data_IF_297812662657
#
_entry.id   IF_297812662657
#
_cell.length_a   1.000
_cell.length_b   1.000
_cell.length_c   1.000
_cell.angle_alpha   90.00
_cell.angle_beta   90.00
_cell.angle_gamma   90.00
#
_symmetry.space_group_name_H-M   'P 1'
#
loop_
_entity.id
_entity.type
_entity.pdbx_description
1 polymer ?
2 non-polymer ?
3 water ?
#
# COMPACT_ATOMS: atom_id res chain seq x y z
N UNK A 1 10.23 20.75 13.99
CA UNK A 1 11.71 20.83 13.83
C UNK A 1 12.22 19.54 13.20
N UNK A 2 13.25 19.64 12.37
CA UNK A 2 13.77 18.46 11.68
C UNK A 2 15.23 18.12 12.00
N UNK A 3 15.44 16.94 12.58
CA UNK A 3 16.77 16.49 12.92
C UNK A 3 17.41 15.84 11.70
N UNK A 4 18.72 15.57 11.80
CA UNK A 4 19.48 14.91 10.75
C UNK A 4 20.90 14.80 11.27
N UNK A 5 21.23 13.62 11.77
CA UNK A 5 22.56 13.39 12.33
C UNK A 5 23.56 13.07 11.25
N UNK A 6 23.10 13.03 10.01
CA UNK A 6 23.97 12.75 8.87
C UNK A 6 24.85 11.54 9.14
N UNK A 7 26.11 11.77 9.52
CA UNK A 7 27.03 10.67 9.81
C UNK A 7 27.53 10.65 11.24
N UNK A 8 26.93 11.48 12.09
CA UNK A 8 27.30 11.57 13.49
C UNK A 8 26.58 10.46 14.24
N UNK A 9 27.21 9.29 14.33
CA UNK A 9 26.62 8.14 15.00
C UNK A 9 26.38 8.29 16.51
N UNK A 10 27.30 8.93 17.22
CA UNK A 10 27.14 9.12 18.66
C UNK A 10 25.97 10.03 19.02
N UNK A 11 25.96 11.24 18.47
CA UNK A 11 24.88 12.16 18.78
C UNK A 11 23.52 11.60 18.41
N UNK A 12 23.49 10.68 17.45
CA UNK A 12 22.24 10.04 17.04
C UNK A 12 21.91 9.01 18.12
N UNK A 13 22.95 8.34 18.60
CA UNK A 13 22.81 7.31 19.64
C UNK A 13 22.10 7.91 20.85
N UNK A 14 22.51 9.11 21.25
CA UNK A 14 21.87 9.77 22.38
C UNK A 14 20.38 9.89 22.08
N UNK A 15 20.09 10.55 20.96
CA UNK A 15 18.73 10.78 20.50
C UNK A 15 17.90 9.49 20.49
N UNK A 16 18.48 8.44 19.91
CA UNK A 16 17.79 7.17 19.84
C UNK A 16 17.61 6.58 21.22
N UNK A 17 18.60 6.83 22.07
CA UNK A 17 18.56 6.35 23.43
C UNK A 17 17.42 7.05 24.19
N UNK A 18 17.11 8.29 23.80
CA UNK A 18 16.03 9.02 24.46
C UNK A 18 14.63 8.68 23.97
N UNK A 19 14.45 8.57 22.67
CA UNK A 19 13.13 8.23 22.15
C UNK A 19 12.84 6.76 22.43
N UNK A 20 13.91 5.98 22.65
CA UNK A 20 13.77 4.57 22.93
C UNK A 20 12.95 4.46 24.20
N UNK A 21 13.00 5.52 25.00
CA UNK A 21 12.25 5.59 26.25
C UNK A 21 10.78 5.91 26.01
N UNK A 22 10.54 6.92 25.18
CA UNK A 22 9.18 7.35 24.87
C UNK A 22 8.27 6.23 24.39
N UNK A 23 8.84 5.22 23.74
CA UNK A 23 8.01 4.13 23.28
C UNK A 23 7.71 3.29 24.52
N UNK A 24 6.42 3.11 24.77
CA UNK A 24 5.93 2.37 25.92
C UNK A 24 6.03 0.87 25.68
N UNK A 25 7.26 0.34 25.65
CA UNK A 25 7.47 -1.08 25.40
C UNK A 25 8.20 -1.86 26.48
N UNK A 26 7.61 -2.97 26.89
CA UNK A 26 8.23 -3.82 27.90
C UNK A 26 9.34 -4.60 27.21
N UNK A 27 10.27 -5.13 28.00
CA UNK A 27 11.39 -5.90 27.44
C UNK A 27 10.84 -7.09 26.67
N UNK A 28 9.68 -7.59 27.11
CA UNK A 28 9.06 -8.72 26.44
C UNK A 28 8.67 -8.31 25.03
N UNK A 29 8.01 -7.17 24.92
CA UNK A 29 7.60 -6.64 23.63
C UNK A 29 8.82 -6.42 22.74
N UNK A 30 9.78 -5.68 23.27
CA UNK A 30 11.01 -5.38 22.54
C UNK A 30 11.56 -6.67 21.96
N UNK A 31 11.58 -7.73 22.76
CA UNK A 31 12.08 -8.99 22.27
C UNK A 31 11.26 -9.44 21.07
N UNK A 32 9.93 -9.38 21.22
CA UNK A 32 9.03 -9.78 20.15
C UNK A 32 9.19 -8.95 18.89
N UNK A 33 9.54 -7.67 19.05
CA UNK A 33 9.74 -6.79 17.90
C UNK A 33 11.04 -7.18 17.19
N UNK A 34 12.08 -7.45 17.98
CA UNK A 34 13.38 -7.84 17.43
C UNK A 34 13.33 -9.18 16.72
N UNK A 35 12.46 -10.08 17.17
CA UNK A 35 12.36 -11.38 16.52
C UNK A 35 11.90 -11.19 15.09
N UNK A 36 10.91 -10.32 14.90
CA UNK A 36 10.44 -10.06 13.56
C UNK A 36 11.55 -9.38 12.76
N UNK A 37 12.22 -8.41 13.36
CA UNK A 37 13.29 -7.70 12.69
C UNK A 37 14.44 -8.63 12.29
N UNK A 38 14.88 -9.49 13.20
CA UNK A 38 15.97 -10.39 12.87
C UNK A 38 15.43 -11.58 12.06
N UNK A 39 14.18 -11.47 11.64
CA UNK A 39 13.53 -12.51 10.85
C UNK A 39 13.61 -13.90 11.48
N UNK A 40 13.14 -14.00 12.71
CA UNK A 40 13.14 -15.28 13.40
C UNK A 40 12.02 -16.11 12.77
N UNK A 41 12.34 -17.30 12.32
CA UNK A 41 11.38 -18.21 11.69
C UNK A 41 10.96 -17.79 10.28
N UNK A 42 11.74 -16.91 9.66
CA UNK A 42 11.42 -16.45 8.31
C UNK A 42 10.15 -15.62 8.29
N UNK A 43 9.80 -15.00 9.41
CA UNK A 43 8.56 -14.23 9.44
C UNK A 43 8.68 -13.01 8.54
N UNK A 44 9.87 -12.41 8.49
CA UNK A 44 10.08 -11.24 7.66
C UNK A 44 10.21 -11.67 6.19
N UNK A 45 10.71 -12.87 5.99
CA UNK A 45 10.89 -13.46 4.67
C UNK A 45 9.52 -13.81 4.07
N UNK A 46 8.62 -14.30 4.90
CA UNK A 46 7.28 -14.70 4.46
C UNK A 46 6.21 -13.65 4.69
N UNK A 47 6.59 -12.52 5.30
CA UNK A 47 5.63 -11.46 5.58
C UNK A 47 4.73 -11.10 4.40
N UNK A 48 5.33 -10.72 3.28
CA UNK A 48 4.56 -10.35 2.11
C UNK A 48 3.55 -11.44 1.73
N UNK A 49 3.99 -12.69 1.68
CA UNK A 49 3.07 -13.77 1.35
C UNK A 49 1.96 -13.78 2.40
N UNK A 50 2.37 -13.70 3.66
CA UNK A 50 1.42 -13.71 4.75
C UNK A 50 0.28 -12.71 4.53
N UNK A 51 0.62 -11.45 4.26
CA UNK A 51 -0.40 -10.43 4.04
C UNK A 51 -1.41 -10.76 2.93
N UNK A 52 -1.01 -11.60 1.98
CA UNK A 52 -1.94 -11.98 0.93
C UNK A 52 -2.31 -13.45 1.04
N UNK A 53 -2.31 -13.98 2.25
CA UNK A 53 -2.66 -15.39 2.45
C UNK A 53 -4.12 -15.63 2.80
N UNK A 54 -4.54 -16.88 2.67
CA UNK A 54 -5.92 -17.26 2.97
C UNK A 54 -6.02 -17.52 4.47
N UNK A 55 -7.18 -17.21 5.04
CA UNK A 55 -7.40 -17.39 6.48
C UNK A 55 -7.09 -18.81 6.94
N UNK A 56 -6.46 -18.91 8.12
CA UNK A 56 -6.10 -20.21 8.66
C UNK A 56 -4.62 -20.47 8.49
N UNK A 57 -4.02 -19.89 7.45
CA UNK A 57 -2.59 -20.07 7.20
C UNK A 57 -1.77 -19.12 8.05
N UNK A 58 -0.52 -19.49 8.32
CA UNK A 58 0.39 -18.70 9.14
C UNK A 58 -0.22 -18.21 10.44
N UNK A 59 -0.88 -19.12 11.14
CA UNK A 59 -1.52 -18.78 12.39
C UNK A 59 -0.60 -18.15 13.43
N UNK A 60 0.47 -18.86 13.80
CA UNK A 60 1.38 -18.34 14.81
C UNK A 60 1.99 -17.01 14.37
N UNK A 61 2.38 -16.91 13.10
CA UNK A 61 2.94 -15.65 12.62
C UNK A 61 1.91 -14.52 12.79
N UNK A 62 0.65 -14.82 12.47
CA UNK A 62 -0.41 -13.83 12.60
C UNK A 62 -0.54 -13.38 14.06
N UNK A 63 -0.37 -14.32 14.99
CA UNK A 63 -0.46 -14.01 16.40
C UNK A 63 0.67 -13.06 16.80
N UNK A 64 1.83 -13.18 16.17
CA UNK A 64 2.93 -12.27 16.50
C UNK A 64 2.64 -10.93 15.86
N UNK A 65 2.11 -10.96 14.64
CA UNK A 65 1.82 -9.72 13.94
C UNK A 65 0.76 -8.92 14.68
N UNK A 66 -0.19 -9.62 15.30
CA UNK A 66 -1.22 -8.91 16.04
C UNK A 66 -0.60 -8.26 17.28
N UNK A 67 0.42 -8.89 17.86
CA UNK A 67 1.08 -8.31 19.02
C UNK A 67 1.94 -7.11 18.58
N UNK A 68 2.60 -7.25 17.44
CA UNK A 68 3.45 -6.19 16.90
C UNK A 68 2.61 -4.99 16.46
N UNK A 69 1.37 -5.25 16.07
CA UNK A 69 0.46 -4.21 15.65
C UNK A 69 0.15 -3.33 16.86
N UNK A 70 -0.18 -3.98 17.97
CA UNK A 70 -0.50 -3.29 19.21
C UNK A 70 0.64 -2.43 19.70
N UNK A 71 1.85 -2.68 19.21
CA UNK A 71 3.00 -1.90 19.63
C UNK A 71 3.09 -0.55 18.91
N UNK A 72 2.85 -0.53 17.60
CA UNK A 72 2.90 0.75 16.90
C UNK A 72 1.71 1.55 17.38
N UNK A 73 0.78 0.86 18.00
CA UNK A 73 -0.44 1.45 18.52
C UNK A 73 -0.10 2.30 19.74
N UNK A 74 1.17 2.29 20.14
CA UNK A 74 1.62 3.04 21.30
C UNK A 74 2.75 4.01 20.96
N UNK A 75 2.97 4.26 19.67
CA UNK A 75 4.05 5.16 19.27
C UNK A 75 3.75 6.63 19.50
N UNK A 76 4.65 7.28 20.21
CA UNK A 76 4.53 8.68 20.56
C UNK A 76 5.69 9.48 19.94
N UNK A 77 5.82 9.41 18.62
CA UNK A 77 6.92 10.12 17.94
C UNK A 77 6.72 11.61 18.16
N UNK A 78 7.65 12.19 18.89
CA UNK A 78 7.60 13.60 19.23
C UNK A 78 8.41 14.51 18.33
N UNK A 79 9.50 13.99 17.79
CA UNK A 79 10.37 14.79 16.94
C UNK A 79 10.52 14.30 15.49
N UNK A 80 10.55 15.25 14.57
CA UNK A 80 10.71 14.95 13.16
C UNK A 80 12.20 14.69 12.95
N UNK A 81 12.54 13.76 12.06
CA UNK A 81 13.93 13.46 11.83
C UNK A 81 14.16 12.83 10.45
N UNK A 82 15.40 12.94 9.96
CA UNK A 82 15.74 12.40 8.67
C UNK A 82 16.44 11.05 8.76
N UNK A 83 15.74 10.01 8.32
CA UNK A 83 16.25 8.65 8.35
C UNK A 83 16.95 8.24 7.07
N UNK A 84 17.81 7.23 7.16
CA UNK A 84 18.56 6.75 6.02
C UNK A 84 18.50 5.25 5.88
N UNK A 85 18.25 4.77 4.67
CA UNK A 85 18.22 3.35 4.42
C UNK A 85 18.56 3.03 2.98
N UNK A 86 19.48 2.08 2.81
CA UNK A 86 19.87 1.68 1.47
C UNK A 86 19.09 0.43 1.11
N UNK A 87 18.72 0.30 -0.16
CA UNK A 87 17.99 -0.87 -0.59
C UNK A 87 18.35 -1.18 -2.03
N UNK A 88 18.14 -2.43 -2.41
CA UNK A 88 18.36 -2.87 -3.78
C UNK A 88 17.17 -2.33 -4.57
N UNK A 89 17.37 -2.02 -5.86
CA UNK A 89 16.31 -1.48 -6.71
C UNK A 89 15.04 -2.35 -6.77
N UNK A 90 15.23 -3.66 -6.79
CA UNK A 90 14.11 -4.59 -6.85
C UNK A 90 13.15 -4.46 -5.66
N UNK A 91 13.68 -4.09 -4.51
CA UNK A 91 12.88 -3.94 -3.30
C UNK A 91 11.79 -2.90 -3.42
N UNK A 92 12.01 -1.88 -4.24
CA UNK A 92 11.01 -0.83 -4.42
C UNK A 92 10.40 -0.87 -5.82
N UNK A 93 10.35 -2.07 -6.40
CA UNK A 93 9.75 -2.23 -7.70
C UNK A 93 10.49 -1.71 -8.91
N UNK A 94 11.75 -1.31 -8.76
CA UNK A 94 12.50 -0.84 -9.93
C UNK A 94 13.11 -2.10 -10.51
N UNK A 95 12.63 -2.54 -11.65
CA UNK A 95 13.12 -3.77 -12.25
C UNK A 95 14.03 -3.64 -13.46
N UNK A 96 14.63 -2.47 -13.65
CA UNK A 96 15.56 -2.25 -14.75
C UNK A 96 16.96 -2.28 -14.17
N UNK A 97 17.93 -2.66 -14.99
CA UNK A 97 19.32 -2.71 -14.58
C UNK A 97 19.64 -1.29 -14.12
N UNK A 98 20.10 -1.13 -12.88
CA UNK A 98 20.39 0.19 -12.34
C UNK A 98 21.86 0.58 -12.40
N UNK A 99 22.75 -0.37 -12.19
CA UNK A 99 24.17 -0.07 -12.22
C UNK A 99 24.99 -1.00 -13.11
N UNK A 100 26.19 -0.56 -13.41
CA UNK A 100 27.15 -1.31 -14.22
C UNK A 100 28.49 -1.00 -13.58
N UNK A 101 28.81 -1.76 -12.54
CA UNK A 101 30.04 -1.54 -11.82
C UNK A 101 29.76 -0.50 -10.76
N UNK A 102 30.60 0.51 -10.68
CA UNK A 102 30.44 1.56 -9.69
C UNK A 102 29.73 2.74 -10.32
N UNK A 103 29.15 2.52 -11.50
CA UNK A 103 28.48 3.57 -12.22
C UNK A 103 26.97 3.38 -12.41
N UNK A 104 26.27 4.51 -12.55
CA UNK A 104 24.83 4.49 -12.78
C UNK A 104 24.62 4.57 -14.28
N UNK A 105 24.03 3.51 -14.82
CA UNK A 105 23.75 3.35 -16.25
C UNK A 105 23.46 4.61 -17.09
N UNK A 106 22.51 5.43 -16.63
CA UNK A 106 22.10 6.68 -17.30
C UNK A 106 20.68 6.52 -17.84
N UNK A 107 20.44 5.45 -18.59
CA UNK A 107 19.10 5.19 -19.07
C UNK A 107 18.36 4.79 -17.81
N UNK A 108 19.09 4.12 -16.91
CA UNK A 108 18.53 3.69 -15.65
C UNK A 108 17.93 4.90 -14.93
N UNK A 109 18.73 5.96 -14.74
CA UNK A 109 18.20 7.13 -14.07
C UNK A 109 16.98 7.71 -14.74
N UNK A 110 17.03 7.85 -16.06
CA UNK A 110 15.90 8.39 -16.82
C UNK A 110 14.70 7.56 -16.43
N UNK A 111 14.80 6.26 -16.67
CA UNK A 111 13.73 5.34 -16.34
C UNK A 111 13.38 5.48 -14.86
N UNK A 112 14.39 5.59 -14.02
CA UNK A 112 14.14 5.70 -12.60
C UNK A 112 13.31 6.95 -12.24
N UNK A 113 13.75 8.12 -12.70
CA UNK A 113 13.02 9.36 -12.40
C UNK A 113 11.61 9.36 -12.98
N UNK A 114 11.44 8.71 -14.12
CA UNK A 114 10.13 8.67 -14.75
C UNK A 114 9.17 7.85 -13.92
N UNK A 115 9.68 6.77 -13.32
CA UNK A 115 8.83 5.92 -12.50
C UNK A 115 8.51 6.45 -11.09
N UNK A 116 9.47 7.05 -10.41
CA UNK A 116 9.23 7.50 -9.03
C UNK A 116 9.14 8.97 -8.66
N UNK A 117 9.91 9.83 -9.32
CA UNK A 117 9.88 11.26 -8.98
C UNK A 117 8.47 11.84 -8.84
N UNK A 118 8.22 12.48 -7.69
CA UNK A 118 6.93 13.09 -7.38
C UNK A 118 5.82 12.05 -7.24
N UNK A 119 6.20 10.79 -7.15
CA UNK A 119 5.25 9.68 -7.01
C UNK A 119 5.35 9.12 -5.60
N UNK A 120 4.37 8.30 -5.23
CA UNK A 120 4.39 7.69 -3.92
C UNK A 120 4.89 6.25 -4.04
N UNK A 121 5.72 5.83 -3.09
CA UNK A 121 6.23 4.47 -3.07
C UNK A 121 5.56 3.74 -1.91
N UNK A 122 4.87 2.65 -2.23
CA UNK A 122 4.19 1.84 -1.23
C UNK A 122 5.05 0.64 -0.93
N UNK A 123 5.30 0.38 0.35
CA UNK A 123 6.11 -0.76 0.77
C UNK A 123 5.25 -1.93 1.26
N UNK A 124 5.83 -3.13 1.36
CA UNK A 124 5.09 -4.32 1.80
C UNK A 124 4.98 -4.47 3.32
N UNK A 125 6.00 -4.04 4.04
CA UNK A 125 6.01 -4.20 5.49
C UNK A 125 6.46 -2.96 6.25
N UNK A 126 6.60 -3.09 7.56
CA UNK A 126 7.04 -1.98 8.39
C UNK A 126 8.40 -1.56 7.87
N UNK A 127 8.60 -0.25 7.65
CA UNK A 127 9.88 0.22 7.17
C UNK A 127 10.79 0.47 8.36
N UNK A 128 12.03 -0.01 8.29
CA UNK A 128 12.99 0.19 9.35
C UNK A 128 14.20 0.93 8.76
N UNK A 129 14.40 2.17 9.20
CA UNK A 129 15.49 2.99 8.71
C UNK A 129 16.49 3.38 9.79
N UNK A 130 17.58 4.00 9.37
CA UNK A 130 18.65 4.40 10.28
C UNK A 130 18.61 5.89 10.59
N UNK A 131 19.34 6.28 11.63
CA UNK A 131 19.41 7.66 12.07
C UNK A 131 20.63 8.33 11.46
N UNK A 132 21.45 7.53 10.78
CA UNK A 132 22.65 8.04 10.12
C UNK A 132 22.93 7.24 8.87
N UNK A 133 23.36 7.94 7.83
CA UNK A 133 23.68 7.31 6.56
C UNK A 133 24.38 5.97 6.78
N UNK A 134 24.07 5.01 5.92
CA UNK A 134 24.64 3.67 6.01
C UNK A 134 25.58 3.42 4.87
N UNK A 135 26.64 2.65 5.12
CA UNK A 135 27.54 2.42 4.02
C UNK A 135 26.84 1.66 2.90
N UNK A 136 27.05 2.12 1.68
CA UNK A 136 26.46 1.48 0.51
C UNK A 136 26.89 0.03 0.52
N UNK A 137 25.97 -0.88 0.75
CA UNK A 137 26.31 -2.29 0.75
C UNK A 137 26.42 -2.83 -0.67
N UNK A 138 26.43 -4.15 -0.78
CA UNK A 138 26.55 -4.85 -2.05
C UNK A 138 25.79 -4.20 -3.21
N UNK A 139 24.58 -4.70 -3.45
CA UNK A 139 23.74 -4.23 -4.54
C UNK A 139 22.69 -3.25 -4.05
N UNK A 140 22.79 -2.84 -2.77
CA UNK A 140 21.84 -1.92 -2.19
C UNK A 140 22.25 -0.50 -2.56
N UNK A 141 22.09 -0.19 -3.86
CA UNK A 141 22.50 1.08 -4.41
C UNK A 141 21.50 2.26 -4.38
N UNK A 142 20.31 2.04 -3.85
CA UNK A 142 19.35 3.14 -3.76
C UNK A 142 19.33 3.64 -2.33
N UNK A 143 19.75 4.89 -2.14
CA UNK A 143 19.77 5.49 -0.82
C UNK A 143 18.43 6.18 -0.59
N UNK A 144 17.72 5.80 0.46
CA UNK A 144 16.44 6.43 0.78
C UNK A 144 16.68 7.41 1.92
N UNK A 145 16.35 8.66 1.70
CA UNK A 145 16.53 9.70 2.70
C UNK A 145 15.15 10.19 3.05
N UNK A 146 14.48 9.44 3.92
CA UNK A 146 13.12 9.76 4.30
C UNK A 146 13.02 10.68 5.51
N UNK A 147 12.24 11.75 5.34
CA UNK A 147 12.00 12.72 6.39
C UNK A 147 10.77 12.22 7.15
N UNK A 148 10.93 11.91 8.43
CA UNK A 148 9.81 11.41 9.21
C UNK A 148 9.17 12.51 10.05
N UNK A 149 8.04 13.06 9.60
CA UNK A 149 7.36 14.12 10.33
C UNK A 149 6.84 13.66 11.69
N UNK A 150 7.21 14.38 12.73
CA UNK A 150 6.78 14.06 14.09
C UNK A 150 5.26 14.14 14.18
N UNK A 151 4.69 15.15 13.54
CA UNK A 151 3.26 15.34 13.56
C UNK A 151 2.72 15.19 14.97
N UNK A 152 3.40 15.80 15.93
CA UNK A 152 2.98 15.74 17.33
C UNK A 152 1.70 16.55 17.54
N UNK A 153 1.81 17.87 17.47
CA UNK A 153 0.64 18.71 17.65
C UNK A 153 -0.23 18.59 16.42
N UNK A 154 0.05 17.57 15.62
CA UNK A 154 -0.69 17.28 14.39
C UNK A 154 -1.90 16.39 14.64
N UNK A 155 -2.84 16.43 13.71
CA UNK A 155 -4.05 15.64 13.78
C UNK A 155 -3.73 14.19 14.15
N UNK A 156 -3.24 13.42 13.18
CA UNK A 156 -2.88 12.02 13.41
C UNK A 156 -1.42 11.89 13.84
N UNK A 157 -1.16 11.08 14.87
CA UNK A 157 0.21 10.89 15.36
C UNK A 157 0.99 10.01 14.38
N UNK A 158 2.27 10.31 14.22
CA UNK A 158 3.14 9.54 13.33
C UNK A 158 3.48 8.21 13.99
N UNK A 159 2.84 7.14 13.55
CA UNK A 159 3.11 5.84 14.16
C UNK A 159 4.50 5.31 13.89
N UNK A 160 5.49 5.95 14.49
CA UNK A 160 6.89 5.57 14.34
C UNK A 160 7.57 5.62 15.70
N UNK A 161 8.54 4.73 15.92
CA UNK A 161 9.24 4.71 17.18
C UNK A 161 10.66 4.17 17.03
N UNK A 162 11.47 4.39 18.06
CA UNK A 162 12.84 3.91 18.01
C UNK A 162 12.99 2.66 18.84
N UNK A 163 13.73 1.69 18.31
CA UNK A 163 14.01 0.46 19.01
C UNK A 163 15.51 0.23 18.99
N UNK A 164 16.02 -0.56 19.93
CA UNK A 164 17.44 -0.84 20.01
C UNK A 164 17.63 -2.22 19.42
N UNK A 165 18.08 -2.29 18.18
CA UNK A 165 18.29 -3.55 17.48
C UNK A 165 19.74 -3.70 17.04
N UNK A 166 20.33 -4.86 17.29
CA UNK A 166 21.71 -5.11 16.91
C UNK A 166 22.68 -3.99 17.29
N UNK A 167 22.70 -3.62 18.55
CA UNK A 167 23.61 -2.57 19.00
C UNK A 167 23.35 -1.25 18.28
N UNK A 168 22.11 -1.02 17.86
CA UNK A 168 21.83 0.22 17.16
C UNK A 168 20.41 0.72 17.36
N UNK A 169 20.26 2.03 17.50
CA UNK A 169 18.93 2.56 17.65
C UNK A 169 18.41 2.80 16.24
N UNK A 170 17.20 2.29 15.98
CA UNK A 170 16.62 2.42 14.65
C UNK A 170 15.21 2.95 14.65
N UNK A 171 14.80 3.52 13.53
CA UNK A 171 13.46 4.06 13.39
C UNK A 171 12.56 2.99 12.78
N UNK A 172 11.41 2.76 13.38
CA UNK A 172 10.46 1.78 12.88
C UNK A 172 9.16 2.48 12.53
N UNK A 173 8.79 2.43 11.26
CA UNK A 173 7.57 3.08 10.81
C UNK A 173 6.48 2.07 10.47
N UNK A 174 5.28 2.32 11.02
CA UNK A 174 4.12 1.46 10.83
C UNK A 174 3.71 1.28 9.36
N UNK A 175 2.96 0.22 9.07
CA UNK A 175 2.49 -0.09 7.71
C UNK A 175 1.80 1.06 6.98
N UNK A 176 0.92 1.76 7.68
CA UNK A 176 0.16 2.84 7.09
C UNK A 176 0.86 4.07 6.52
N UNK A 177 2.08 3.93 6.02
CA UNK A 177 2.78 5.07 5.43
C UNK A 177 3.55 4.74 4.15
N UNK A 178 3.47 5.64 3.18
CA UNK A 178 4.18 5.51 1.93
C UNK A 178 5.27 6.58 1.95
N UNK A 179 6.17 6.52 0.98
CA UNK A 179 7.22 7.52 0.88
C UNK A 179 7.02 8.34 -0.39
N UNK A 180 6.61 9.60 -0.24
CA UNK A 180 6.42 10.45 -1.39
C UNK A 180 7.80 10.91 -1.84
N UNK A 181 8.18 10.58 -3.06
CA UNK A 181 9.49 10.97 -3.58
C UNK A 181 9.51 12.46 -3.94
N UNK A 182 10.32 13.23 -3.23
CA UNK A 182 10.40 14.65 -3.49
C UNK A 182 11.48 15.02 -4.50
N UNK A 183 12.65 14.41 -4.35
CA UNK A 183 13.77 14.69 -5.23
C UNK A 183 14.58 13.42 -5.51
N UNK A 184 15.15 13.32 -6.71
CA UNK A 184 15.98 12.18 -7.09
C UNK A 184 17.27 12.65 -7.77
N UNK A 185 18.41 12.18 -7.30
CA UNK A 185 19.68 12.59 -7.90
C UNK A 185 20.76 11.52 -7.83
N UNK A 186 21.86 11.72 -8.55
CA UNK A 186 22.97 10.77 -8.52
C UNK A 186 23.97 11.27 -7.49
N UNK A 187 24.39 10.39 -6.60
CA UNK A 187 25.36 10.75 -5.58
C UNK A 187 26.50 9.75 -5.67
N UNK A 188 27.61 10.06 -5.00
CA UNK A 188 28.77 9.16 -5.00
C UNK A 188 29.29 8.95 -3.59
N UNK A 189 29.27 7.69 -3.15
CA UNK A 189 29.73 7.35 -1.82
C UNK A 189 30.97 6.47 -1.97
N UNK A 190 32.14 7.05 -1.65
CA UNK A 190 33.42 6.35 -1.73
C UNK A 190 33.76 5.75 -3.09
N UNK A 191 33.52 6.52 -4.15
CA UNK A 191 33.83 6.04 -5.49
C UNK A 191 32.71 5.24 -6.14
N UNK A 192 31.64 4.98 -5.40
CA UNK A 192 30.52 4.22 -5.94
C UNK A 192 29.30 5.13 -6.16
N UNK A 193 28.72 5.05 -7.35
CA UNK A 193 27.57 5.88 -7.68
C UNK A 193 26.28 5.19 -7.28
N UNK A 194 25.35 5.95 -6.70
CA UNK A 194 24.07 5.44 -6.26
C UNK A 194 23.02 6.50 -6.50
N UNK A 195 21.75 6.10 -6.45
CA UNK A 195 20.65 7.04 -6.62
C UNK A 195 20.12 7.31 -5.24
N UNK A 196 19.81 8.57 -4.97
CA UNK A 196 19.29 8.95 -3.68
C UNK A 196 17.88 9.51 -3.80
N UNK A 197 16.94 8.89 -3.08
CA UNK A 197 15.57 9.35 -3.06
C UNK A 197 15.29 10.14 -1.79
N UNK A 198 15.06 11.45 -1.92
CA UNK A 198 14.74 12.24 -0.76
C UNK A 198 13.22 12.29 -0.74
N UNK A 199 12.63 11.84 0.35
CA UNK A 199 11.19 11.84 0.41
C UNK A 199 10.61 12.09 1.78
N UNK A 200 9.28 12.16 1.83
CA UNK A 200 8.59 12.40 3.08
C UNK A 200 7.56 11.31 3.30
N UNK A 201 7.23 11.02 4.55
CA UNK A 201 6.21 10.02 4.82
C UNK A 201 4.87 10.61 4.45
N UNK A 202 3.97 9.74 4.02
CA UNK A 202 2.63 10.14 3.63
C UNK A 202 1.72 9.04 4.17
N UNK A 203 0.79 9.42 5.03
CA UNK A 203 -0.13 8.46 5.62
C UNK A 203 -1.07 7.89 4.56
N UNK A 204 -1.46 6.63 4.77
CA UNK A 204 -2.36 5.92 3.89
C UNK A 204 -2.81 4.65 4.61
N UNK A 205 -4.07 4.57 4.99
CA UNK A 205 -4.54 3.38 5.70
C UNK A 205 -4.31 2.12 4.89
N UNK A 206 -3.89 1.07 5.57
CA UNK A 206 -3.61 -0.19 4.91
C UNK A 206 -3.89 -1.30 5.91
N UNK A 207 -5.05 -1.92 5.77
CA UNK A 207 -5.41 -3.00 6.69
C UNK A 207 -4.75 -4.31 6.34
N UNK A 208 -4.07 -4.38 5.21
CA UNK A 208 -3.42 -5.63 4.81
C UNK A 208 -4.46 -6.74 4.92
N UNK A 209 -4.06 -7.90 5.42
CA UNK A 209 -5.00 -8.99 5.53
C UNK A 209 -5.95 -8.86 6.73
N UNK A 210 -6.08 -7.63 7.23
CA UNK A 210 -6.97 -7.29 8.33
C UNK A 210 -6.95 -8.29 9.50
N UNK A 211 -5.78 -8.52 10.05
CA UNK A 211 -5.65 -9.48 11.15
C UNK A 211 -6.35 -9.11 12.45
N UNK A 212 -6.48 -7.82 12.74
CA UNK A 212 -7.15 -7.40 13.97
C UNK A 212 -8.60 -7.01 13.73
N UNK A 213 -9.09 -7.30 12.53
CA UNK A 213 -10.48 -7.00 12.15
C UNK A 213 -10.85 -5.55 12.43
N UNK A 214 -10.02 -4.64 11.95
CA UNK A 214 -10.24 -3.21 12.15
C UNK A 214 -10.89 -2.56 10.92
N UNK A 215 -10.91 -3.29 9.80
CA UNK A 215 -11.46 -2.77 8.56
C UNK A 215 -12.94 -2.45 8.59
N UNK A 216 -13.75 -3.44 8.95
CA UNK A 216 -15.19 -3.24 8.98
C UNK A 216 -15.59 -2.08 9.88
N UNK A 217 -14.88 -1.93 11.00
CA UNK A 217 -15.19 -0.83 11.91
C UNK A 217 -14.84 0.51 11.28
N UNK A 218 -13.70 0.58 10.61
CA UNK A 218 -13.30 1.82 9.96
C UNK A 218 -14.39 2.16 8.96
N UNK A 219 -14.81 1.15 8.21
CA UNK A 219 -15.84 1.34 7.21
C UNK A 219 -17.13 1.87 7.78
N UNK A 220 -17.63 1.20 8.82
CA UNK A 220 -18.87 1.61 9.46
C UNK A 220 -18.73 2.99 10.08
N UNK A 221 -17.62 3.21 10.76
CA UNK A 221 -17.40 4.49 11.42
C UNK A 221 -17.48 5.65 10.43
N UNK A 222 -17.21 5.40 9.15
CA UNK A 222 -17.24 6.48 8.19
C UNK A 222 -18.40 6.46 7.22
N UNK A 223 -18.98 5.29 6.97
CA UNK A 223 -20.09 5.23 6.03
C UNK A 223 -21.43 4.73 6.56
N UNK A 224 -21.56 4.58 7.87
CA UNK A 224 -22.82 4.10 8.42
C UNK A 224 -23.87 5.19 8.21
N UNK A 225 -23.48 6.43 8.47
CA UNK A 225 -24.36 7.59 8.33
C UNK A 225 -24.75 7.76 6.86
N UNK A 226 -23.75 7.72 5.99
CA UNK A 226 -23.95 7.83 4.55
C UNK A 226 -25.01 6.80 4.14
N UNK A 227 -24.86 5.58 4.64
CA UNK A 227 -25.79 4.51 4.33
C UNK A 227 -27.20 4.92 4.76
N UNK A 228 -27.34 5.31 6.02
CA UNK A 228 -28.63 5.74 6.53
C UNK A 228 -29.24 6.85 5.68
N UNK A 229 -28.47 7.87 5.34
CA UNK A 229 -29.01 8.99 4.55
C UNK A 229 -29.27 8.72 3.08
N UNK A 230 -29.22 7.47 2.66
CA UNK A 230 -29.50 7.19 1.27
C UNK A 230 -31.01 7.18 1.06
N UNK A 231 -31.44 7.56 -0.13
CA UNK A 231 -32.85 7.56 -0.46
C UNK A 231 -33.20 6.09 -0.69
N UNK A 232 -34.47 5.74 -0.62
CA UNK A 232 -34.86 4.35 -0.83
C UNK A 232 -34.55 3.96 -2.27
N UNK A 233 -34.50 4.95 -3.16
CA UNK A 233 -34.19 4.70 -4.57
C UNK A 233 -32.76 4.20 -4.61
N UNK A 234 -31.88 4.98 -3.99
CA UNK A 234 -30.46 4.67 -3.90
C UNK A 234 -30.19 3.40 -3.10
N UNK A 235 -30.81 3.29 -1.94
CA UNK A 235 -30.61 2.10 -1.13
C UNK A 235 -30.95 0.87 -1.95
N UNK A 236 -32.10 0.89 -2.62
CA UNK A 236 -32.52 -0.26 -3.41
C UNK A 236 -31.62 -0.57 -4.61
N UNK A 237 -31.25 0.46 -5.37
CA UNK A 237 -30.39 0.24 -6.53
C UNK A 237 -29.07 -0.40 -6.08
N UNK A 238 -28.48 0.15 -5.03
CA UNK A 238 -27.22 -0.36 -4.49
C UNK A 238 -27.39 -1.79 -4.02
N UNK A 239 -28.59 -2.12 -3.57
CA UNK A 239 -28.84 -3.48 -3.09
C UNK A 239 -28.98 -4.40 -4.29
N UNK A 240 -29.59 -3.89 -5.36
CA UNK A 240 -29.75 -4.69 -6.55
C UNK A 240 -28.39 -4.95 -7.14
N UNK A 241 -27.58 -3.90 -7.21
CA UNK A 241 -26.22 -4.00 -7.74
C UNK A 241 -25.46 -5.11 -7.04
N UNK A 242 -25.36 -4.98 -5.73
CA UNK A 242 -24.65 -5.94 -4.89
C UNK A 242 -25.21 -7.35 -4.99
N UNK A 243 -26.52 -7.47 -5.00
CA UNK A 243 -27.14 -8.78 -5.07
C UNK A 243 -26.76 -9.53 -6.35
N UNK A 244 -27.13 -8.99 -7.49
CA UNK A 244 -26.79 -9.65 -8.75
C UNK A 244 -26.62 -8.69 -9.93
N UNK A 245 -27.41 -7.62 -9.93
CA UNK A 245 -27.38 -6.62 -10.99
C UNK A 245 -26.01 -6.15 -11.48
N UNK A 246 -25.00 -6.26 -10.63
CA UNK A 246 -23.66 -5.80 -11.03
C UNK A 246 -23.16 -6.44 -12.33
N UNK A 247 -23.45 -7.72 -12.54
CA UNK A 247 -23.02 -8.41 -13.76
C UNK A 247 -23.60 -7.78 -15.01
N UNK A 248 -24.90 -7.54 -14.96
CA UNK A 248 -25.62 -6.93 -16.08
C UNK A 248 -25.20 -5.47 -16.25
N UNK A 249 -25.12 -4.74 -15.14
CA UNK A 249 -24.72 -3.34 -15.18
C UNK A 249 -23.28 -3.11 -15.64
N UNK A 250 -22.32 -3.88 -15.12
CA UNK A 250 -20.95 -3.68 -15.56
C UNK A 250 -20.77 -4.00 -17.04
N UNK A 251 -21.38 -5.10 -17.48
CA UNK A 251 -21.31 -5.52 -18.87
C UNK A 251 -21.84 -4.41 -19.76
N UNK A 252 -23.03 -3.93 -19.46
CA UNK A 252 -23.66 -2.85 -20.20
C UNK A 252 -22.68 -1.67 -20.35
N UNK A 253 -22.07 -1.27 -19.24
CA UNK A 253 -21.12 -0.16 -19.24
C UNK A 253 -19.77 -0.45 -19.91
N UNK A 254 -19.22 -1.63 -19.65
CA UNK A 254 -17.92 -1.99 -20.23
C UNK A 254 -17.93 -2.38 -21.69
N UNK A 255 -19.00 -3.01 -22.15
CA UNK A 255 -19.05 -3.50 -23.52
C UNK A 255 -20.13 -2.96 -24.44
N UNK A 256 -21.21 -2.40 -23.89
CA UNK A 256 -22.27 -1.89 -24.74
C UNK A 256 -22.35 -0.35 -24.78
N UNK A 257 -21.20 0.31 -24.81
CA UNK A 257 -21.17 1.76 -24.86
C UNK A 257 -21.95 2.46 -23.77
N UNK A 258 -22.41 1.69 -22.78
CA UNK A 258 -23.15 2.25 -21.68
C UNK A 258 -24.42 2.94 -22.13
N UNK A 259 -24.92 2.55 -23.29
CA UNK A 259 -26.12 3.16 -23.83
C UNK A 259 -27.13 2.16 -24.36
N UNK A 260 -28.39 2.57 -24.43
CA UNK A 260 -29.43 1.71 -24.97
C UNK A 260 -30.29 0.90 -24.02
N UNK A 261 -30.33 1.27 -22.74
CA UNK A 261 -31.15 0.52 -21.80
C UNK A 261 -31.72 1.42 -20.72
N UNK A 262 -32.84 2.06 -21.03
CA UNK A 262 -33.54 2.96 -20.12
C UNK A 262 -33.49 2.48 -18.67
N UNK A 263 -33.97 1.26 -18.44
CA UNK A 263 -34.02 0.68 -17.11
C UNK A 263 -32.69 0.77 -16.37
N UNK A 264 -31.65 0.20 -16.96
CA UNK A 264 -30.33 0.22 -16.35
C UNK A 264 -29.82 1.64 -16.12
N UNK A 265 -29.90 2.48 -17.15
CA UNK A 265 -29.45 3.86 -17.02
C UNK A 265 -29.96 4.53 -15.75
N UNK A 266 -31.21 4.26 -15.41
CA UNK A 266 -31.86 4.82 -14.23
C UNK A 266 -31.22 4.27 -12.95
N UNK A 267 -31.08 2.95 -12.89
CA UNK A 267 -30.45 2.31 -11.74
C UNK A 267 -29.00 2.78 -11.65
N UNK A 268 -28.32 2.85 -12.79
CA UNK A 268 -26.95 3.34 -12.81
C UNK A 268 -26.87 4.77 -12.27
N UNK A 269 -27.85 5.61 -12.58
CA UNK A 269 -27.85 6.98 -12.12
C UNK A 269 -27.94 7.07 -10.60
N UNK A 270 -28.77 6.22 -10.01
CA UNK A 270 -28.91 6.24 -8.56
C UNK A 270 -27.63 5.74 -7.91
N UNK A 271 -27.10 4.64 -8.44
CA UNK A 271 -25.88 4.09 -7.89
C UNK A 271 -24.79 5.14 -7.86
N UNK A 272 -24.52 5.76 -9.00
CA UNK A 272 -23.48 6.78 -9.07
C UNK A 272 -23.76 7.98 -8.19
N UNK A 273 -25.01 8.43 -8.12
CA UNK A 273 -25.33 9.57 -7.27
C UNK A 273 -25.06 9.20 -5.81
N UNK A 274 -25.40 7.97 -5.45
CA UNK A 274 -25.17 7.47 -4.10
C UNK A 274 -23.67 7.49 -3.84
N UNK A 275 -22.91 6.89 -4.75
CA UNK A 275 -21.45 6.80 -4.63
C UNK A 275 -20.72 8.13 -4.50
N UNK A 276 -21.34 9.21 -4.98
CA UNK A 276 -20.70 10.51 -4.89
C UNK A 276 -21.01 11.32 -3.65
N UNK A 277 -22.10 11.01 -2.96
CA UNK A 277 -22.50 11.77 -1.78
C UNK A 277 -21.40 11.96 -0.75
N UNK A 278 -20.56 10.95 -0.55
CA UNK A 278 -19.49 11.07 0.43
C UNK A 278 -18.10 10.64 -0.04
N UNK A 279 -17.26 11.59 -0.47
CA UNK A 279 -15.92 11.21 -0.93
C UNK A 279 -15.15 10.46 0.16
N UNK A 280 -14.21 9.60 -0.25
CA UNK A 280 -13.39 8.83 0.69
C UNK A 280 -12.75 9.86 1.64
N UNK A 281 -13.05 9.76 2.94
CA UNK A 281 -12.53 10.67 3.96
C UNK A 281 -11.02 10.81 4.12
N UNK A 282 -10.26 9.80 3.71
CA UNK A 282 -8.80 9.90 3.84
C UNK A 282 -8.10 8.93 2.92
N UNK A 283 -6.79 9.11 2.74
CA UNK A 283 -6.03 8.23 1.89
C UNK A 283 -6.11 6.80 2.40
N UNK A 284 -6.59 5.88 1.57
CA UNK A 284 -6.66 4.49 1.98
C UNK A 284 -6.10 3.58 0.90
N UNK A 285 -5.86 2.33 1.27
CA UNK A 285 -5.34 1.32 0.37
C UNK A 285 -6.42 0.28 0.20
N UNK A 286 -6.72 -0.09 -1.03
CA UNK A 286 -7.71 -1.13 -1.26
C UNK A 286 -7.06 -2.22 -2.09
N UNK A 287 -7.71 -3.37 -2.17
CA UNK A 287 -7.15 -4.47 -2.93
C UNK A 287 -8.16 -5.12 -3.83
N UNK A 288 -7.65 -5.92 -4.76
CA UNK A 288 -8.51 -6.56 -5.71
C UNK A 288 -7.71 -7.66 -6.40
N UNK A 289 -8.23 -8.89 -6.38
CA UNK A 289 -7.57 -10.00 -7.06
C UNK A 289 -8.15 -10.02 -8.48
N UNK A 290 -7.28 -9.90 -9.47
CA UNK A 290 -7.72 -9.82 -10.87
C UNK A 290 -7.57 -11.06 -11.75
N UNK A 291 -8.51 -11.24 -12.67
CA UNK A 291 -8.45 -12.35 -13.59
C UNK A 291 -7.70 -11.89 -14.83
N UNK A 292 -6.92 -12.77 -15.44
CA UNK A 292 -6.13 -12.44 -16.63
C UNK A 292 -6.82 -11.57 -17.71
N UNK A 293 -8.11 -11.83 -17.98
CA UNK A 293 -8.80 -11.02 -18.98
C UNK A 293 -8.85 -9.55 -18.59
N UNK A 294 -8.88 -9.27 -17.29
CA UNK A 294 -8.94 -7.88 -16.83
C UNK A 294 -7.71 -7.09 -17.28
N UNK A 295 -6.63 -7.80 -17.55
CA UNK A 295 -5.41 -7.16 -18.01
C UNK A 295 -5.03 -7.57 -19.43
N UNK A 296 -6.06 -7.86 -20.22
CA UNK A 296 -5.86 -8.22 -21.61
C UNK A 296 -5.32 -9.61 -21.91
N UNK A 297 -5.25 -10.47 -20.90
CA UNK A 297 -4.74 -11.82 -21.12
C UNK A 297 -5.83 -12.88 -21.13
N UNK A 298 -5.45 -14.10 -21.54
CA UNK A 298 -6.36 -15.22 -21.62
C UNK A 298 -6.49 -15.92 -20.29
N UNK A 299 -7.70 -16.35 -19.99
CA UNK A 299 -8.00 -17.02 -18.73
C UNK A 299 -7.02 -18.14 -18.40
N UNK A 300 -6.52 -18.83 -19.43
CA UNK A 300 -5.60 -19.93 -19.18
C UNK A 300 -4.11 -19.60 -19.36
N UNK A 301 -3.79 -18.34 -19.64
CA UNK A 301 -2.39 -17.97 -19.82
C UNK A 301 -1.61 -17.81 -18.52
N UNK A 302 -0.33 -18.16 -18.53
CA UNK A 302 0.47 -17.99 -17.33
C UNK A 302 0.85 -16.51 -17.34
N UNK A 303 1.38 -15.99 -16.24
CA UNK A 303 1.77 -14.60 -16.22
C UNK A 303 2.86 -14.36 -17.26
N UNK A 304 2.80 -13.23 -17.98
CA UNK A 304 3.85 -12.97 -18.98
C UNK A 304 5.11 -12.65 -18.17
N UNK A 305 6.23 -12.46 -18.84
CA UNK A 305 7.48 -12.15 -18.14
C UNK A 305 7.26 -10.83 -17.38
N UNK A 306 7.97 -10.65 -16.27
CA UNK A 306 7.81 -9.43 -15.50
C UNK A 306 8.24 -8.26 -16.36
N UNK A 307 9.10 -8.53 -17.32
CA UNK A 307 9.57 -7.48 -18.21
C UNK A 307 8.45 -7.06 -19.16
N UNK A 308 7.83 -8.04 -19.81
CA UNK A 308 6.73 -7.74 -20.74
C UNK A 308 5.60 -6.98 -20.06
N UNK A 309 5.28 -7.41 -18.85
CA UNK A 309 4.20 -6.81 -18.10
C UNK A 309 4.44 -5.32 -17.87
N UNK A 310 5.67 -4.97 -17.51
CA UNK A 310 5.98 -3.56 -17.29
C UNK A 310 5.88 -2.81 -18.62
N UNK A 311 6.36 -3.42 -19.70
CA UNK A 311 6.29 -2.74 -20.99
C UNK A 311 4.86 -2.42 -21.35
N UNK A 312 3.94 -3.30 -20.98
CA UNK A 312 2.53 -3.08 -21.29
C UNK A 312 1.77 -2.16 -20.35
N UNK A 313 1.98 -2.31 -19.04
CA UNK A 313 1.22 -1.51 -18.08
C UNK A 313 1.96 -0.50 -17.22
N UNK A 314 3.27 -0.66 -17.06
CA UNK A 314 4.03 0.27 -16.23
C UNK A 314 3.91 1.70 -16.72
N UNK A 315 3.49 2.58 -15.82
CA UNK A 315 3.32 4.00 -16.08
C UNK A 315 2.06 4.36 -16.89
N UNK A 316 1.26 3.36 -17.25
CA UNK A 316 0.04 3.59 -18.01
C UNK A 316 -1.15 3.89 -17.10
N UNK A 317 -2.27 4.26 -17.72
CA UNK A 317 -3.51 4.54 -17.00
C UNK A 317 -4.59 3.58 -17.44
N UNK A 318 -4.98 2.69 -16.55
CA UNK A 318 -6.00 1.71 -16.87
C UNK A 318 -7.36 2.28 -16.46
N UNK A 319 -8.35 2.08 -17.31
CA UNK A 319 -9.68 2.60 -17.04
C UNK A 319 -10.71 1.50 -16.89
N UNK A 320 -11.86 1.87 -16.35
CA UNK A 320 -12.95 0.93 -16.19
C UNK A 320 -14.26 1.68 -16.33
N UNK A 321 -15.02 1.34 -17.38
CA UNK A 321 -16.29 1.99 -17.59
C UNK A 321 -17.30 1.50 -16.57
N UNK A 322 -17.12 0.27 -16.11
CA UNK A 322 -18.01 -0.28 -15.10
C UNK A 322 -17.59 0.21 -13.71
N UNK A 323 -18.20 -0.36 -12.68
CA UNK A 323 -17.87 0.01 -11.30
C UNK A 323 -16.80 -0.97 -10.82
N UNK A 324 -15.76 -0.44 -10.20
CA UNK A 324 -14.69 -1.28 -9.69
C UNK A 324 -14.88 -1.64 -8.21
N UNK A 325 -14.97 -2.94 -7.94
CA UNK A 325 -15.13 -3.43 -6.57
C UNK A 325 -13.76 -3.71 -6.01
N UNK A 326 -13.49 -3.19 -4.82
CA UNK A 326 -12.20 -3.42 -4.20
C UNK A 326 -12.46 -3.79 -2.76
N UNK A 327 -11.40 -4.13 -2.03
CA UNK A 327 -11.54 -4.51 -0.63
C UNK A 327 -10.51 -3.86 0.29
N UNK A 328 -10.90 -3.58 1.52
CA UNK A 328 -9.98 -3.00 2.48
C UNK A 328 -9.02 -4.09 2.93
N UNK A 329 -9.36 -5.34 2.65
CA UNK A 329 -8.50 -6.47 3.04
C UNK A 329 -7.85 -7.17 1.86
N UNK A 330 -6.56 -7.42 1.98
CA UNK A 330 -5.79 -8.09 0.95
C UNK A 330 -5.91 -9.60 1.11
N UNK A 331 -6.79 -10.01 2.02
CA UNK A 331 -7.03 -11.42 2.32
C UNK A 331 -7.40 -12.31 1.13
N UNK A 332 -6.77 -13.47 1.02
CA UNK A 332 -7.08 -14.38 -0.08
C UNK A 332 -8.34 -15.18 0.23
N UNK A 333 -9.36 -15.03 -0.61
CA UNK A 333 -10.61 -15.74 -0.43
C UNK A 333 -10.79 -16.76 -1.53
N UNK A 334 -11.36 -17.91 -1.17
CA UNK A 334 -11.61 -19.00 -2.10
C UNK A 334 -12.24 -18.59 -3.44
N UNK A 335 -13.18 -17.66 -3.41
CA UNK A 335 -13.84 -17.24 -4.65
C UNK A 335 -12.84 -16.92 -5.75
N UNK A 336 -11.69 -16.37 -5.37
CA UNK A 336 -10.66 -16.04 -6.36
C UNK A 336 -9.24 -16.13 -5.82
N UNK A 337 -9.01 -17.11 -4.96
CA UNK A 337 -7.70 -17.31 -4.38
C UNK A 337 -6.61 -17.71 -5.36
N UNK A 338 -6.96 -17.94 -6.62
CA UNK A 338 -5.96 -18.35 -7.59
C UNK A 338 -5.69 -17.32 -8.69
N UNK A 339 -6.23 -16.10 -8.56
CA UNK A 339 -5.97 -15.05 -9.54
C UNK A 339 -4.46 -14.81 -9.45
N UNK A 340 -3.82 -14.40 -10.54
CA UNK A 340 -2.38 -14.18 -10.53
C UNK A 340 -1.96 -12.71 -10.49
N UNK A 341 -2.94 -11.81 -10.55
CA UNK A 341 -2.64 -10.39 -10.52
C UNK A 341 -3.41 -9.77 -9.36
N UNK A 342 -2.66 -9.14 -8.45
CA UNK A 342 -3.26 -8.49 -7.29
C UNK A 342 -3.06 -6.99 -7.37
N UNK A 343 -4.16 -6.23 -7.36
CA UNK A 343 -4.06 -4.79 -7.45
C UNK A 343 -3.99 -4.16 -6.06
N UNK A 344 -2.93 -3.40 -5.82
CA UNK A 344 -2.80 -2.71 -4.54
C UNK A 344 -3.08 -1.28 -4.94
N UNK A 345 -4.30 -0.82 -4.67
CA UNK A 345 -4.71 0.50 -5.09
C UNK A 345 -4.69 1.58 -4.01
N UNK A 346 -4.12 2.74 -4.35
CA UNK A 346 -4.07 3.88 -3.45
C UNK A 346 -5.23 4.78 -3.76
N UNK A 347 -6.16 4.90 -2.82
CA UNK A 347 -7.31 5.77 -3.02
C UNK A 347 -7.08 7.02 -2.19
N UNK A 348 -6.77 8.15 -2.85
CA UNK A 348 -6.50 9.45 -2.22
C UNK A 348 -7.75 10.03 -1.59
N UNK A 349 -7.54 10.84 -0.55
CA UNK A 349 -8.66 11.47 0.12
C UNK A 349 -9.40 12.20 -1.00
N UNK A 350 -10.74 12.11 -0.98
CA UNK A 350 -11.53 12.78 -2.00
C UNK A 350 -11.97 11.92 -3.19
N UNK A 351 -11.56 10.66 -3.22
CA UNK A 351 -11.95 9.82 -4.34
C UNK A 351 -13.45 9.59 -4.30
N UNK A 352 -14.02 9.34 -5.46
CA UNK A 352 -15.46 9.10 -5.62
C UNK A 352 -15.79 7.63 -5.40
N UNK A 353 -16.31 7.31 -4.21
CA UNK A 353 -16.66 5.94 -3.90
C UNK A 353 -17.31 5.85 -2.54
N UNK A 354 -17.58 4.62 -2.09
CA UNK A 354 -18.20 4.47 -0.80
C UNK A 354 -17.96 3.06 -0.29
N UNK A 355 -18.01 2.91 1.02
CA UNK A 355 -17.83 1.62 1.67
C UNK A 355 -19.22 1.01 1.61
N UNK A 356 -19.47 0.25 0.54
CA UNK A 356 -20.74 -0.40 0.26
C UNK A 356 -21.26 -1.30 1.38
N UNK A 357 -20.35 -1.91 2.14
CA UNK A 357 -20.73 -2.80 3.22
C UNK A 357 -21.62 -2.11 4.26
N UNK A 358 -21.65 -0.79 4.25
CA UNK A 358 -22.46 -0.05 5.20
C UNK A 358 -23.95 -0.27 5.01
N UNK A 359 -24.38 -0.65 3.81
CA UNK A 359 -25.81 -0.86 3.57
C UNK A 359 -26.28 -2.23 4.06
N UNK A 360 -25.35 -3.05 4.55
CA UNK A 360 -25.72 -4.37 5.02
C UNK A 360 -26.52 -5.09 3.95
N UNK A 361 -27.32 -6.07 4.35
CA UNK A 361 -28.11 -6.80 3.38
C UNK A 361 -27.27 -7.67 2.46
N UNK A 362 -27.71 -7.82 1.21
CA UNK A 362 -26.99 -8.63 0.23
C UNK A 362 -25.57 -8.12 -0.01
N UNK A 363 -25.25 -6.96 0.54
CA UNK A 363 -23.93 -6.34 0.40
C UNK A 363 -22.80 -7.35 0.56
N UNK A 364 -21.60 -6.96 0.15
CA UNK A 364 -20.44 -7.85 0.25
C UNK A 364 -19.65 -7.56 1.51
N UNK A 365 -18.42 -8.08 1.56
CA UNK A 365 -17.54 -7.93 2.72
C UNK A 365 -16.38 -6.94 2.61
N UNK A 366 -16.37 -5.94 3.49
CA UNK A 366 -15.29 -4.98 3.51
C UNK A 366 -15.04 -4.37 2.14
N UNK A 367 -16.12 -4.09 1.42
CA UNK A 367 -16.03 -3.55 0.06
C UNK A 367 -16.11 -2.03 -0.11
N UNK A 368 -15.14 -1.50 -0.86
CA UNK A 368 -15.15 -0.09 -1.21
C UNK A 368 -15.42 -0.09 -2.69
N UNK A 369 -16.63 0.33 -3.06
CA UNK A 369 -17.05 0.37 -4.45
C UNK A 369 -16.74 1.73 -5.07
N UNK A 370 -15.87 1.74 -6.07
CA UNK A 370 -15.52 2.99 -6.75
C UNK A 370 -16.54 3.29 -7.84
N UNK A 371 -16.84 4.57 -8.04
CA UNK A 371 -17.80 4.98 -9.04
C UNK A 371 -17.31 4.60 -10.42
N UNK A 372 -18.24 4.46 -11.36
CA UNK A 372 -17.88 4.10 -12.72
C UNK A 372 -16.94 5.11 -13.37
N UNK A 373 -16.37 4.74 -14.50
CA UNK A 373 -15.44 5.60 -15.21
C UNK A 373 -14.22 5.92 -14.35
N UNK A 374 -13.71 4.92 -13.65
CA UNK A 374 -12.52 5.12 -12.81
C UNK A 374 -11.26 5.04 -13.66
N UNK A 375 -10.19 5.60 -13.13
CA UNK A 375 -8.91 5.60 -13.80
C UNK A 375 -7.81 5.59 -12.77
N UNK A 376 -6.82 4.72 -12.95
CA UNK A 376 -5.71 4.70 -12.01
C UNK A 376 -4.38 4.57 -12.73
N UNK A 377 -3.33 5.02 -12.06
CA UNK A 377 -1.97 5.00 -12.60
C UNK A 377 -1.14 3.85 -12.05
N UNK A 378 -0.70 2.95 -12.91
CA UNK A 378 0.13 1.85 -12.44
C UNK A 378 1.51 2.43 -12.08
N UNK A 379 1.87 2.34 -10.80
CA UNK A 379 3.14 2.87 -10.32
C UNK A 379 4.31 1.89 -10.37
N UNK A 380 4.12 0.69 -9.85
CA UNK A 380 5.18 -0.30 -9.89
C UNK A 380 4.60 -1.71 -9.81
N UNK A 381 5.38 -2.70 -10.24
CA UNK A 381 4.96 -4.09 -10.21
C UNK A 381 6.03 -4.92 -9.51
N UNK A 382 5.61 -5.75 -8.58
CA UNK A 382 6.55 -6.57 -7.83
C UNK A 382 5.97 -7.95 -7.73
N UNK A 383 6.78 -8.93 -7.31
CA UNK A 383 6.29 -10.30 -7.23
C UNK A 383 6.07 -10.78 -5.81
N UNK A 384 5.18 -11.76 -5.68
CA UNK A 384 4.92 -12.38 -4.40
C UNK A 384 4.47 -13.82 -4.70
N UNK A 385 5.09 -14.78 -4.03
CA UNK A 385 4.75 -16.18 -4.22
C UNK A 385 3.86 -16.61 -3.07
N UNK A 386 2.60 -16.85 -3.39
CA UNK A 386 1.60 -17.23 -2.40
C UNK A 386 1.25 -18.70 -2.53
N UNK A 387 1.60 -19.48 -1.51
CA UNK A 387 1.31 -20.90 -1.51
C UNK A 387 1.78 -21.54 -2.82
N UNK A 388 3.05 -21.34 -3.15
CA UNK A 388 3.62 -21.91 -4.35
C UNK A 388 3.57 -21.12 -5.65
N UNK A 389 2.40 -20.59 -5.99
CA UNK A 389 2.25 -19.84 -7.23
C UNK A 389 2.72 -18.38 -7.18
N UNK A 390 3.29 -17.91 -8.28
CA UNK A 390 3.78 -16.53 -8.37
C UNK A 390 2.65 -15.61 -8.83
N UNK A 391 2.54 -14.46 -8.17
CA UNK A 391 1.50 -13.51 -8.54
C UNK A 391 2.19 -12.16 -8.73
N UNK A 392 1.50 -11.24 -9.37
CA UNK A 392 2.05 -9.91 -9.56
C UNK A 392 1.24 -8.90 -8.80
N UNK A 393 1.88 -8.25 -7.84
CA UNK A 393 1.23 -7.20 -7.06
C UNK A 393 1.44 -5.92 -7.84
N UNK A 394 0.36 -5.36 -8.34
CA UNK A 394 0.42 -4.13 -9.12
C UNK A 394 0.00 -2.92 -8.31
N UNK A 395 0.98 -2.09 -7.92
CA UNK A 395 0.69 -0.87 -7.16
C UNK A 395 0.20 0.23 -8.08
N UNK A 396 -0.86 0.91 -7.68
CA UNK A 396 -1.40 1.98 -8.49
C UNK A 396 -2.08 3.04 -7.64
N UNK A 397 -2.17 4.25 -8.19
CA UNK A 397 -2.81 5.39 -7.54
C UNK A 397 -4.07 5.74 -8.31
N UNK A 398 -5.19 5.84 -7.60
CA UNK A 398 -6.46 6.19 -8.23
C UNK A 398 -6.42 7.66 -8.62
N UNK A 399 -6.95 8.00 -9.80
CA UNK A 399 -6.98 9.38 -10.25
C UNK A 399 -8.30 9.97 -9.80
N UNK A 400 -8.23 11.09 -9.08
CA UNK A 400 -9.45 11.69 -8.59
C UNK A 400 -9.88 12.87 -9.44
N UNK A 401 -11.16 12.84 -9.83
CA UNK A 401 -11.78 13.90 -10.64
C UNK A 401 -12.55 14.83 -9.70
X LIG B 1 -14.80 -10.13 -11.87
X LIG B 1 -15.15 -11.54 -11.46
X LIG B 1 -13.36 -9.92 -12.13
X LIG B 1 -15.64 -9.63 -13.17
X LIG B 1 -15.95 -10.54 -14.25
X LIG B 1 -15.63 -9.80 -15.53
X LIG B 1 -15.41 -8.37 -15.39
X LIG B 1 -14.51 -10.37 -16.40
X LIG B 1 -14.79 -10.52 -17.80
X LIG B 1 -13.40 -9.36 -16.18
X LIG B 1 -12.46 -9.38 -17.25
X LIG B 1 -14.27 -8.12 -16.21
X LIG B 1 -13.79 -6.82 -16.71
X LIG B 1 -14.10 -6.55 -17.99
X LIG B 1 -13.67 -5.34 -18.37
X LIG B 1 -13.10 -4.88 -17.29
X LIG B 1 -12.51 -3.61 -17.19
X LIG B 1 -12.51 -2.82 -18.27
X LIG B 1 -11.95 -3.27 -15.97
X LIG B 1 -11.98 -4.14 -14.93
X LIG B 1 -12.56 -5.36 -15.08
X LIG B 1 -13.13 -5.77 -16.22
X LIG B 1 -15.04 -8.97 -10.75
X LIG B 1 -15.33 -8.75 -9.18
X LIG B 1 -14.67 -7.45 -8.84
X LIG B 1 -14.75 -9.98 -8.59
X LIG B 1 -16.90 -8.53 -8.96
X LIG B 1 -17.80 -9.55 -8.49
X LIG B 1 -17.99 -9.70 -6.99
X LIG B 1 -16.84 -9.99 -6.16
X LIG B 1 -18.74 -8.54 -6.43
X LIG B 1 -20.00 -8.93 -5.89
X LIG B 1 -17.80 -7.90 -5.44
X LIG B 1 -18.46 -7.52 -4.23
X LIG B 1 -16.72 -8.92 -5.20
X LIG B 1 -15.33 -8.44 -4.92
X LIG B 1 -14.21 -8.98 -5.62
X LIG B 1 -12.90 -8.62 -5.24
X LIG B 1 -11.70 -9.17 -5.96
X LIG B 1 -10.62 -9.01 -5.45
X LIG B 1 -11.82 -9.95 -7.03
X LIG B 1 -12.74 -7.70 -4.16
X LIG B 1 -13.80 -7.13 -3.43
X LIG B 1 -15.11 -7.50 -3.81
#
# INVERSE_FOLDING_TARGET
KVEDFKEDKEKAKEWGKEKEKEWKLTATEKGKMNNFLDNKNDIKTNYKEITFSMAGSFEDEIKDLKEIDKMFDKTNLSNSIITYKNVEPTTIGFNKSLTEGNTINSDAMAQFKEQFLDRDIKFDSYLDTHLTAQQVSSKERVILKVTVPSGKGSTTPTKAGVILNNSEYKMLIDNGYMVHVDKVSKVVKKGVECLQIEGTLKKSLDFKNDINAEAHSWGMKNYEEWAKDLTDSQREALDGYARQDYKEINNYLRNQGGSGNEKLDAQIKNISDALGKKPIPENITVYRWCGMPEFGYQISDPLPSLKDFEEQFLNTIKEDKGYMSTSLSSERLAAFGSRKIILRLQVPKGSTGAYLSAIGGFASEKEILLDKDSKYHIDKVTEVIIKGVKRYVVDATLLTN
NAD PA O1A O2A O5B C5B C4B O4B C3B O3B C2B O2B C1B N9A C8A N7A C5A C6A N6A N1A C2A N3A C4A O3 PN O1N O2N O5D C5D C4D O4D C3D O3D C2D O2D C1D N1N C2N C3N C7N O7N N7N C4N C5N C6N
#
